data_IF_026562780968
#
_entry.id   IF_026562780968
#
_cell.length_a   1.000
_cell.length_b   1.000
_cell.length_c   1.000
_cell.angle_alpha   90.00
_cell.angle_beta   90.00
_cell.angle_gamma   90.00
#
_symmetry.space_group_name_H-M   'P 1'
#
loop_
_entity.id
_entity.type
_entity.pdbx_description
1 polymer ?
2 water ?
#
# COMPACT_ATOMS: atom_id res chain seq x y z
N UNK A 1 0.71 -9.94 5.62
CA UNK A 1 -0.29 -10.86 5.03
C UNK A 1 -1.43 -10.18 4.31
N UNK A 2 -2.49 -10.95 4.03
CA UNK A 2 -3.63 -10.43 3.28
C UNK A 2 -4.17 -9.15 3.89
N UNK A 3 -4.40 -9.17 5.19
CA UNK A 3 -5.05 -8.01 5.79
C UNK A 3 -4.16 -6.80 5.68
N UNK A 4 -2.86 -6.96 5.85
CA UNK A 4 -1.97 -5.81 5.67
C UNK A 4 -2.02 -5.29 4.23
N UNK A 5 -2.02 -6.21 3.26
CA UNK A 5 -2.12 -5.81 1.86
C UNK A 5 -3.39 -5.01 1.63
N UNK A 6 -4.52 -5.48 2.14
CA UNK A 6 -5.78 -4.76 1.95
C UNK A 6 -5.68 -3.38 2.55
N UNK A 7 -5.15 -3.29 3.76
CA UNK A 7 -5.04 -1.95 4.36
C UNK A 7 -4.10 -1.04 3.57
N UNK A 8 -2.98 -1.58 3.07
CA UNK A 8 -2.04 -0.77 2.34
C UNK A 8 -2.67 -0.30 1.05
N UNK A 9 -3.40 -1.19 0.36
CA UNK A 9 -4.06 -0.76 -0.89
C UNK A 9 -5.06 0.35 -0.58
N UNK A 10 -5.82 0.18 0.50
CA UNK A 10 -6.79 1.19 0.91
C UNK A 10 -6.09 2.51 1.21
N UNK A 11 -4.97 2.46 1.90
CA UNK A 11 -4.26 3.68 2.26
C UNK A 11 -3.79 4.42 1.03
N UNK A 12 -3.30 3.67 0.04
CA UNK A 12 -2.78 4.28 -1.18
C UNK A 12 -3.90 4.99 -1.91
N UNK A 13 -5.02 4.30 -2.10
CA UNK A 13 -6.17 4.92 -2.76
C UNK A 13 -6.60 6.15 -2.00
N UNK A 14 -6.70 6.02 -0.68
CA UNK A 14 -7.09 7.17 0.11
C UNK A 14 -6.14 8.35 -0.03
N UNK A 15 -4.89 8.08 -0.36
CA UNK A 15 -3.86 9.09 -0.36
C UNK A 15 -3.61 9.67 -1.72
N UNK A 16 -4.11 9.01 -2.75
CA UNK A 16 -3.96 9.48 -4.11
C UNK A 16 -4.98 10.61 -4.26
N UNK B 1 3.36 11.46 1.84
CA UNK B 1 4.11 11.92 0.64
C UNK B 1 4.03 10.89 -0.48
N UNK B 2 4.39 11.29 -1.70
CA UNK B 2 4.42 10.33 -2.81
C UNK B 2 5.30 9.15 -2.45
N UNK B 3 6.43 9.42 -1.83
CA UNK B 3 7.34 8.32 -1.57
C UNK B 3 6.78 7.32 -0.56
N UNK B 4 5.97 7.78 0.39
CA UNK B 4 5.30 6.83 1.26
C UNK B 4 4.26 6.02 0.49
N UNK B 5 3.64 6.60 -0.54
CA UNK B 5 2.73 5.85 -1.41
C UNK B 5 3.48 4.75 -2.16
N UNK B 6 4.56 5.13 -2.85
CA UNK B 6 5.37 4.16 -3.59
C UNK B 6 5.87 3.04 -2.69
N UNK B 7 6.34 3.38 -1.49
CA UNK B 7 6.75 2.34 -0.55
C UNK B 7 5.62 1.38 -0.24
N UNK B 8 4.40 1.90 -0.02
CA UNK B 8 3.28 1.02 0.28
C UNK B 8 2.94 0.16 -0.93
N UNK B 9 2.95 0.75 -2.13
CA UNK B 9 2.69 -0.04 -3.33
C UNK B 9 3.73 -1.14 -3.45
N UNK B 10 4.98 -0.81 -3.14
CA UNK B 10 6.04 -1.81 -3.17
C UNK B 10 5.72 -2.98 -2.23
N UNK B 11 5.26 -2.68 -1.03
CA UNK B 11 4.94 -3.75 -0.09
C UNK B 11 3.81 -4.63 -0.64
N UNK B 12 2.79 -4.02 -1.22
CA UNK B 12 1.67 -4.76 -1.79
C UNK B 12 2.18 -5.71 -2.85
N UNK B 13 3.00 -5.20 -3.78
CA UNK B 13 3.54 -6.08 -4.83
C UNK B 13 4.37 -7.20 -4.23
N UNK B 14 5.15 -6.91 -3.18
CA UNK B 14 5.96 -7.93 -2.53
C UNK B 14 5.15 -9.03 -1.92
N UNK B 15 3.87 -8.76 -1.65
CA UNK B 15 2.96 -9.66 -0.97
C UNK B 15 2.06 -10.44 -1.91
N UNK B 16 2.26 -10.34 -3.23
CA UNK B 16 1.42 -11.02 -4.21
C UNK B 16 1.85 -12.47 -4.40
#
# INVERSE_FOLDING_TARGET
GLFDIIKKVASVIGGL
GLFDIIKKVASVIGGL
#
